data_IF_345946599947
#
_entry.id   IF_345946599947
#
_cell.length_a   1.000
_cell.length_b   1.000
_cell.length_c   1.000
_cell.angle_alpha   90.00
_cell.angle_beta   90.00
_cell.angle_gamma   90.00
#
_symmetry.space_group_name_H-M   'P 1'
#
loop_
_entity.id
_entity.type
_entity.pdbx_description
1 polymer ?
#
# COMPACT_ATOMS: atom_id res chain seq x y z
N UNK A 1 -5.22 6.44 8.00
CA UNK A 1 -4.16 6.72 5.82
C UNK A 1 -2.78 6.10 6.49
N UNK A 2 -2.31 5.27 5.07
CA UNK A 2 -1.05 4.83 4.99
C UNK A 2 -0.40 5.63 4.34
N UNK A 3 -0.41 6.69 4.10
CA UNK A 3 0.60 7.53 3.07
C UNK A 3 1.67 8.07 3.18
N UNK A 4 2.37 8.19 4.42
CA UNK A 4 3.75 8.77 4.72
C UNK A 4 4.49 7.00 5.11
N UNK A 5 5.79 6.95 5.08
CA UNK A 5 5.96 5.78 6.02
C UNK A 5 6.00 5.57 7.23
N UNK A 6 5.60 6.90 7.75
CA UNK A 6 5.96 6.80 9.69
C UNK A 6 4.01 6.80 10.04
N UNK A 7 3.05 6.94 8.97
CA UNK A 7 1.70 6.46 8.97
C UNK A 7 1.91 5.02 8.74
N UNK A 8 2.47 4.64 8.00
CA UNK A 8 2.56 2.87 7.61
C UNK A 8 2.91 2.32 8.88
N UNK A 9 3.66 2.50 9.32
CA UNK A 9 5.06 2.11 10.42
C UNK A 9 3.53 1.97 10.92
N UNK A 10 2.74 2.94 12.41
CA UNK A 10 2.00 3.37 13.11
C UNK A 10 0.74 2.47 12.63
N UNK A 11 0.26 2.46 11.35
CA UNK A 11 -0.87 1.15 11.27
C UNK A 11 0.02 -0.07 11.46
N UNK A 12 1.05 -0.45 10.68
CA UNK A 12 1.69 -1.60 11.24
C UNK A 12 1.93 -2.24 12.50
N UNK A 13 1.93 -1.34 13.22
CA UNK A 13 2.30 -1.70 14.95
C UNK A 13 0.84 -1.51 15.84
N UNK A 14 -0.29 -1.05 14.93
CA UNK A 14 -1.11 -1.57 15.91
C UNK A 14 -2.41 -2.83 15.06
N UNK A 15 -1.63 -2.86 13.74
CA UNK A 15 -1.78 -4.58 13.07
C UNK A 15 -1.22 -5.53 14.22
N UNK A 16 0.18 -5.29 14.41
CA UNK A 16 0.66 -5.98 15.21
C UNK A 16 0.23 -6.88 16.78
N UNK A 17 -0.53 -5.37 16.89
CA UNK A 17 -0.66 -5.27 18.42
C UNK A 17 -2.07 -6.39 18.40
N UNK A 18 -2.70 -6.45 17.43
CA UNK A 18 -3.86 -7.39 17.18
C UNK A 18 -3.73 -9.36 17.82
N UNK A 19 -2.29 -9.63 17.29
CA UNK A 19 -1.58 -10.93 17.40
C UNK A 19 -2.29 -11.77 16.25
N UNK A 20 -2.96 -10.76 15.15
CA UNK A 20 -3.53 -11.95 14.44
C UNK A 20 -3.01 -11.77 12.72
N UNK A 21 -2.75 -12.96 12.40
CA UNK A 21 -1.90 -13.05 11.21
C UNK A 21 -2.63 -12.49 9.91
N UNK A 22 -1.96 -11.45 9.11
CA UNK A 22 -2.36 -10.73 8.01
C UNK A 22 -2.35 -11.37 7.05
N UNK A 23 -3.03 -11.71 6.49
CA UNK A 23 -3.61 -12.76 4.95
C UNK A 23 -3.19 -12.49 3.77
N UNK A 24 -4.53 -10.89 3.74
CA UNK A 24 -4.74 -10.49 2.69
C UNK A 24 -4.84 -8.57 2.88
N UNK A 25 -4.15 -8.06 1.94
CA UNK A 25 -4.13 -6.82 1.93
C UNK A 25 -5.44 -6.52 1.08
N UNK A 26 -6.47 -6.13 1.21
CA UNK A 26 -7.47 -5.43 -0.13
C UNK A 26 -7.78 -4.41 -0.26
N UNK A 27 -7.18 -3.63 -1.69
CA UNK A 27 -6.94 -2.16 -1.51
C UNK A 27 -8.22 -2.10 -3.07
N UNK A 28 -9.25 -1.38 -2.26
CA UNK A 28 -10.73 -1.39 -2.66
C UNK A 28 -10.80 -0.39 -4.25
N UNK A 29 -9.90 0.85 -4.05
CA UNK A 29 -9.57 1.94 -4.76
C UNK A 29 -8.51 2.55 -4.92
N UNK A 30 -8.01 3.61 -5.78
CA UNK A 30 -6.87 4.59 -6.11
C UNK A 30 -7.20 5.39 -5.34
N UNK A 31 -6.34 5.80 -4.60
CA UNK A 31 -5.87 6.78 -3.67
C UNK A 31 -4.35 6.79 -2.91
N UNK A 32 -3.54 7.99 -3.48
CA UNK A 32 -1.84 7.36 -2.62
C UNK A 32 -2.03 6.87 -1.39
N UNK A 33 -2.69 7.03 -0.26
CA UNK A 33 -2.36 6.88 1.30
C UNK A 33 -3.17 5.56 1.55
N UNK A 34 -3.64 5.00 0.14
CA UNK A 34 -3.94 3.75 -0.09
C UNK A 34 -2.91 2.57 -0.31
N UNK A 35 -1.91 2.84 -1.11
CA UNK A 35 -1.10 2.54 -1.73
C UNK A 35 0.70 2.76 -1.26
N UNK A 36 0.93 3.98 -0.86
CA UNK A 36 2.10 4.84 -0.53
C UNK A 36 2.72 3.40 0.69
N UNK A 37 2.23 3.21 1.43
CA UNK A 37 2.70 2.62 2.30
C UNK A 37 2.61 0.80 2.28
N UNK A 38 2.52 0.21 1.59
CA UNK A 38 2.22 -1.06 0.90
C UNK A 38 3.53 -1.60 1.44
N UNK A 39 4.88 -0.79 0.60
CA UNK A 39 6.13 -1.77 1.10
C UNK A 39 6.12 -1.64 2.19
N UNK A 40 6.33 -0.74 2.88
CA UNK A 40 6.37 -1.07 4.51
C UNK A 40 5.66 -2.18 5.29
N UNK A 41 4.27 -2.53 5.22
CA UNK A 41 3.46 -3.08 5.65
C UNK A 41 3.23 -4.64 5.02
N UNK A 42 4.25 -4.74 3.87
CA UNK A 42 4.78 -6.37 3.48
C UNK A 42 5.91 -6.86 3.92
N UNK A 43 6.93 -5.28 4.31
CA UNK A 43 8.32 -5.45 5.03
C UNK A 43 7.34 -5.92 6.70
N UNK A 44 6.79 -5.66 6.89
CA UNK A 44 6.31 -6.07 8.34
C UNK A 44 5.48 -7.70 8.42
N UNK A 45 4.60 -7.65 7.43
CA UNK A 45 3.75 -8.91 7.17
C UNK A 45 3.88 -9.44 5.50
N UNK A 46 5.02 -10.41 5.64
CA UNK A 46 5.53 -10.73 4.47
C UNK A 46 4.47 -12.00 3.75
N UNK A 47 3.93 -12.58 4.47
CA UNK A 47 3.09 -13.41 3.95
C UNK A 47 1.88 -13.06 3.67
N UNK A 48 1.47 -11.20 4.00
CA UNK A 48 0.39 -10.74 3.25
C UNK A 48 0.18 -10.85 1.72
N UNK A 49 -0.98 -10.80 1.15
CA UNK A 49 -1.07 -10.69 -0.29
C UNK A 49 -1.60 -9.64 -0.67
N UNK A 50 -1.00 -8.64 -1.44
CA UNK A 50 -1.84 -7.20 -1.79
C UNK A 50 -2.61 -7.50 -2.79
N UNK A 51 -4.47 -7.19 -3.43
CA UNK A 51 -4.86 -7.75 -3.91
C UNK A 51 -5.88 -6.41 -4.11
N UNK A 52 -6.00 -6.50 -5.37
CA UNK A 52 -7.49 -5.12 -6.02
C UNK A 52 -7.88 -5.59 -7.36
N UNK A 53 -9.23 -4.84 -7.62
CA UNK A 53 -9.89 -5.31 -8.79
C UNK A 53 -9.14 -4.54 -9.49
N UNK A 54 -9.53 -5.40 -10.79
CA UNK A 54 -8.65 -5.26 -12.26
C UNK A 54 -8.79 -3.66 -12.49
N UNK A 55 -10.20 -3.25 -12.98
CA UNK A 55 -10.23 -1.63 -12.62
C UNK A 55 -9.57 -0.89 -11.95
N UNK A 56 -9.38 -1.18 -10.95
CA UNK A 56 -8.66 -0.16 -9.60
C UNK A 56 -7.01 -0.43 -10.07
N UNK A 57 -6.63 -1.47 -10.33
CA UNK A 57 -4.59 -1.97 -11.04
C UNK A 57 -4.49 -0.93 -11.98
N UNK A 58 -5.69 -1.11 -13.13
CA UNK A 58 -5.59 0.22 -13.85
C UNK A 58 -5.10 1.49 -13.57
N UNK A 59 -5.68 2.13 -12.75
CA UNK A 59 -5.75 3.09 -11.98
C UNK A 59 -4.23 3.73 -10.92
N UNK A 60 -4.28 2.39 -10.19
CA UNK A 60 -2.89 2.47 -9.50
C UNK A 60 -1.89 2.61 -10.60
N UNK A 61 -1.89 1.66 -11.63
CA UNK A 61 -0.65 1.41 -12.93
C UNK A 61 -0.30 2.61 -13.23
N UNK A 62 -1.23 3.46 -13.96
CA UNK A 62 -1.29 5.17 -14.66
C UNK A 62 -0.77 5.99 -13.39
N UNK A 63 -1.25 5.79 -12.34
CA UNK A 63 -0.74 7.08 -11.57
C UNK A 63 0.09 7.20 -10.35
N UNK A 64 -0.16 5.96 -10.06
CA UNK A 64 1.09 5.47 -8.54
C UNK A 64 2.44 6.09 -8.69
N UNK A 65 3.00 6.01 -9.73
CA UNK A 65 4.60 6.43 -9.81
C UNK A 65 4.41 8.03 -10.25
N UNK A 66 4.21 8.93 -11.24
CA UNK A 66 3.83 10.27 -11.41
C UNK A 66 3.73 10.92 -10.05
N UNK A 67 2.66 10.61 -9.44
CA UNK A 67 2.42 11.02 -7.87
C UNK A 67 3.21 10.78 -6.83
N UNK A 68 3.92 9.49 -6.66
CA UNK A 68 4.76 9.74 -5.84
C UNK A 68 5.93 10.24 -6.08
N UNK A 69 6.12 10.49 -7.51
CA UNK A 69 7.41 11.37 -7.81
C UNK A 69 7.32 13.27 -7.56
N UNK A 70 5.93 13.39 -7.64
CA UNK A 70 5.51 15.28 -7.23
C UNK A 70 5.71 15.09 -5.96
N UNK A 71 4.82 14.20 -5.07
CA UNK A 71 4.90 14.16 -3.53
C UNK A 71 6.51 14.21 -3.16
N UNK A 72 7.01 13.03 -3.30
CA UNK A 72 8.73 13.32 -3.33
C UNK A 72 9.15 14.52 -3.22
N UNK A 73 9.32 15.15 -4.54
CA UNK A 73 10.12 16.21 -5.08
C UNK A 73 9.67 17.22 -3.78
N UNK A 74 8.88 17.22 -3.21
CA UNK A 74 8.09 18.34 -2.05
C UNK A 74 8.27 18.21 -0.86
N UNK A 75 8.64 16.95 -0.37
CA UNK A 75 8.82 17.12 0.60
C UNK A 75 10.50 16.28 0.92
N UNK A 76 10.59 16.02 2.16
CA UNK A 76 12.11 15.89 2.71
C UNK A 76 12.27 14.24 2.03
N UNK A 77 13.57 13.99 2.67
CA UNK A 77 14.15 12.08 1.78
C UNK A 77 13.30 11.25 2.67
N UNK A 78 12.66 10.16 2.71
CA UNK A 78 12.21 9.57 3.52
C UNK A 78 10.91 9.48 4.19
N UNK A 79 10.06 10.79 4.04
CA UNK A 79 8.41 10.70 3.77
C UNK A 79 7.92 9.71 3.51
N UNK A 80 7.72 9.32 1.81
CA UNK A 80 7.02 8.47 1.33
C UNK A 80 8.36 7.53 0.68
N UNK A 81 7.72 6.25 0.37
CA UNK A 81 8.39 5.43 -0.06
C UNK A 81 8.90 5.07 -1.34
N UNK A 82 10.16 5.04 -1.41
CA UNK A 82 11.13 5.14 -2.54
C UNK A 82 10.33 3.20 -3.57
N UNK A 83 9.58 2.49 -2.91
CA UNK A 83 8.94 1.42 -3.51
C UNK A 83 8.08 1.02 -3.55
N UNK A 84 7.30 1.28 -4.68
CA UNK A 84 6.33 1.07 -5.18
C UNK A 84 5.28 -0.40 -5.66
N UNK A 85 4.42 -1.13 -4.52
CA UNK A 85 3.99 -1.94 -4.67
C UNK A 85 2.93 -1.92 -5.48
N UNK A 86 2.34 -2.95 -6.45
CA UNK A 86 1.62 -3.25 -7.57
C UNK A 86 1.33 -4.26 -7.06
N UNK A 87 -0.58 -4.05 -6.40
CA UNK A 87 -1.12 -5.40 -6.01
C UNK A 87 -1.52 -6.14 -7.44
N UNK A 88 -1.61 -7.51 -6.91
CA UNK A 88 -2.22 -8.81 -7.68
C UNK A 88 -3.75 -8.25 -7.65
N UNK A 89 -4.25 -8.77 -8.95
CA UNK A 89 -5.77 -9.51 -9.70
C UNK A 89 -6.30 -10.12 -8.68
N UNK A 90 -7.67 -9.29 -8.17
CA UNK A 90 -8.30 -10.55 -7.40
C UNK A 90 -9.55 -10.92 -8.65
N UNK A 91 -9.05 -12.47 -8.39
CA UNK A 91 -9.87 -13.09 -9.74
C UNK A 91 -11.29 -13.60 -9.75
N UNK A 92 -12.06 -13.44 -8.48
CA UNK A 92 -13.24 -13.47 -7.56
C UNK A 92 -14.18 -12.17 -6.86
N UNK A 93 -15.03 -12.54 -7.20
CA UNK A 93 -15.28 -11.80 -6.51
C UNK A 93 -16.20 -11.98 -4.81
N UNK A 94 -14.79 -12.95 -4.19
CA UNK A 94 -14.90 -13.27 -3.19
C UNK A 94 -13.26 -13.24 -2.38
N UNK A 95 -12.41 -13.58 -1.37
CA UNK A 95 -11.35 -13.78 -0.53
C UNK A 95 -11.51 -15.20 -0.54
#
# INVERSE_FOLDING_TARGET
>A
AQFTVANAKALADVIQATGRKVETILVTHYHPDHLLGLSVLLERFPEAKPLTHPKVLEMINKASAPTLKVLSEHAPQGVFTDKLIVPDVLTRDHL
#
